data_IF_584840753403
#
_entry.id   IF_584840753403
#
_cell.length_a   1.000
_cell.length_b   1.000
_cell.length_c   1.000
_cell.angle_alpha   90.00
_cell.angle_beta   90.00
_cell.angle_gamma   90.00
#
_symmetry.space_group_name_H-M   'P 1'
#
loop_
_entity.id
_entity.type
_entity.pdbx_description
1 polymer ?
#
# COMPACT_ATOMS: atom_id res chain seq x y z
N UNK A 1 11.21 -23.74 13.21
CA UNK A 1 10.00 -22.68 12.97
C UNK A 1 11.08 -21.36 12.56
N UNK A 2 10.46 -20.70 11.60
CA UNK A 2 10.85 -19.54 11.46
C UNK A 2 10.78 -18.76 12.54
N UNK A 3 11.23 -17.78 13.15
CA UNK A 3 11.06 -16.69 14.24
C UNK A 3 11.24 -15.09 13.28
N UNK A 4 10.43 -14.08 13.85
CA UNK A 4 9.86 -12.65 13.53
C UNK A 4 11.53 -12.45 12.78
N UNK A 5 12.40 -12.50 13.30
CA UNK A 5 13.99 -12.04 13.23
C UNK A 5 14.45 -12.61 12.52
N UNK A 6 14.56 -13.87 11.56
CA UNK A 6 14.62 -15.14 10.77
C UNK A 6 14.53 -14.07 9.17
N UNK A 7 15.68 -14.18 8.68
CA UNK A 7 15.78 -14.21 7.28
C UNK A 7 14.25 -14.47 6.36
N UNK A 8 14.22 -14.03 5.49
CA UNK A 8 12.86 -14.41 3.75
C UNK A 8 12.87 -13.87 2.94
N UNK A 9 13.14 -14.58 1.82
CA UNK A 9 12.88 -14.32 0.81
C UNK A 9 11.66 -13.92 -0.05
N UNK A 10 11.51 -12.87 0.16
CA UNK A 10 10.15 -12.64 -1.08
C UNK A 10 10.71 -12.19 -2.07
N UNK A 11 10.15 -13.09 -3.16
CA UNK A 11 10.31 -13.46 -4.39
C UNK A 11 11.91 -13.34 -4.60
N UNK A 12 12.09 -12.00 -5.30
CA UNK A 12 13.49 -11.71 -5.94
C UNK A 12 13.98 -11.03 -4.67
N UNK A 13 13.56 -10.74 -3.72
CA UNK A 13 13.95 -10.02 -2.51
C UNK A 13 14.78 -10.41 -1.20
N UNK A 14 15.63 -10.68 -1.11
CA UNK A 14 15.90 -11.65 0.16
C UNK A 14 16.48 -10.10 1.34
N UNK A 15 15.36 -10.37 2.09
CA UNK A 15 14.73 -9.50 3.73
C UNK A 15 15.73 -10.02 4.76
N UNK A 16 16.60 -9.55 5.63
CA UNK A 16 17.31 -9.65 6.52
C UNK A 16 16.23 -10.42 7.81
N UNK A 17 14.83 -10.04 8.37
CA UNK A 17 14.47 -9.86 8.99
C UNK A 17 12.48 -10.13 8.56
N UNK A 18 11.83 -10.73 8.94
CA UNK A 18 10.36 -11.08 8.90
C UNK A 18 9.26 -9.40 9.58
N UNK A 19 9.83 -8.25 9.31
CA UNK A 19 9.38 -7.22 10.02
C UNK A 19 9.35 -5.97 9.25
N UNK A 20 8.14 -5.71 8.01
CA UNK A 20 7.78 -4.96 7.05
C UNK A 20 7.77 -3.77 7.69
N UNK A 21 8.08 -2.63 6.57
CA UNK A 21 7.12 -1.49 7.11
C UNK A 21 6.21 -1.17 6.22
N UNK A 22 5.42 -0.98 6.38
CA UNK A 22 3.72 -0.72 5.92
C UNK A 22 3.76 0.22 5.35
N UNK A 23 3.24 0.35 3.80
CA UNK A 23 2.68 1.42 3.59
C UNK A 23 2.41 2.38 3.70
N UNK A 24 2.58 3.59 4.11
CA UNK A 24 2.45 4.89 4.80
C UNK A 24 2.47 6.32 4.23
N UNK A 25 1.27 6.91 3.38
CA UNK A 25 1.19 8.29 2.87
C UNK A 25 1.37 9.29 4.38
N UNK A 26 3.12 10.27 3.60
CA UNK A 26 2.68 11.00 4.58
C UNK A 26 2.59 12.43 3.85
N UNK A 27 2.53 12.88 2.41
CA UNK A 27 2.37 13.93 1.74
C UNK A 27 3.58 14.83 1.95
N UNK A 28 4.82 14.55 2.34
CA UNK A 28 5.91 15.66 1.93
C UNK A 28 6.90 15.51 0.65
N UNK A 29 6.18 15.39 -0.32
CA UNK A 29 6.43 15.12 -1.92
C UNK A 29 6.17 16.60 -2.16
N UNK A 30 6.67 17.41 -2.98
CA UNK A 30 6.04 18.92 -3.56
C UNK A 30 4.84 18.96 -4.41
N UNK A 31 4.29 20.09 -5.17
CA UNK A 31 2.94 20.13 -5.50
C UNK A 31 2.87 19.21 -6.73
N UNK A 32 4.08 18.96 -7.35
CA UNK A 32 3.98 18.28 -8.60
C UNK A 32 4.33 16.35 -8.08
N UNK A 33 3.88 16.85 -6.97
CA UNK A 33 4.49 14.95 -6.47
C UNK A 33 5.94 14.43 -6.73
N UNK A 34 6.88 15.66 -6.34
CA UNK A 34 8.40 14.85 -6.95
C UNK A 34 8.78 14.76 -5.55
N UNK A 35 9.86 13.38 -5.01
CA UNK A 35 10.36 13.27 -3.75
C UNK A 35 11.31 14.36 -2.96
N UNK A 36 11.26 14.63 -2.06
CA UNK A 36 12.36 15.72 -1.31
C UNK A 36 13.34 15.48 -0.63
N UNK A 37 14.14 15.95 -0.43
CA UNK A 37 15.31 15.19 0.61
C UNK A 37 15.16 14.59 1.74
N UNK A 38 13.95 15.37 2.44
CA UNK A 38 13.69 14.62 3.40
C UNK A 38 13.25 13.68 3.69
N UNK A 39 12.79 12.92 1.94
CA UNK A 39 11.85 11.62 2.42
C UNK A 39 13.21 10.23 2.25
N UNK A 40 14.47 11.01 1.75
CA UNK A 40 15.49 10.37 1.59
C UNK A 40 15.96 9.69 3.28
N UNK A 41 16.14 10.67 4.09
CA UNK A 41 16.46 10.69 5.30
C UNK A 41 15.80 9.84 6.09
N UNK A 42 14.06 9.80 5.97
CA UNK A 42 13.03 9.37 6.53
C UNK A 42 13.38 8.02 6.09
N UNK A 43 13.46 7.47 4.74
CA UNK A 43 13.26 5.68 4.32
C UNK A 43 14.95 5.54 5.06
N UNK A 44 15.64 5.94 5.12
CA UNK A 44 17.62 5.84 5.32
C UNK A 44 17.28 5.14 6.83
N UNK A 45 16.34 6.08 7.75
CA UNK A 45 16.60 6.15 8.82
C UNK A 45 15.54 4.42 9.32
N UNK A 46 14.60 4.13 8.44
CA UNK A 46 14.17 2.64 8.74
C UNK A 46 14.47 2.18 7.68
N UNK A 47 15.86 1.62 7.74
CA UNK A 47 16.14 0.69 6.50
C UNK A 47 16.38 -0.68 7.06
N UNK A 48 16.65 -1.10 8.55
CA UNK A 48 16.60 -1.84 9.06
C UNK A 48 15.17 -2.81 9.19
N UNK A 49 14.19 -2.21 8.67
CA UNK A 49 13.23 -2.97 7.87
C UNK A 49 13.27 -4.12 7.18
N UNK A 50 12.94 -5.40 7.57
CA UNK A 50 13.01 -6.80 6.49
C UNK A 50 12.87 -5.98 4.83
N UNK A 51 11.60 -5.60 4.93
CA UNK A 51 11.54 -4.64 3.46
C UNK A 51 10.71 -3.11 3.69
N UNK A 52 10.79 -2.28 3.07
CA UNK A 52 10.07 -1.03 2.95
C UNK A 52 9.16 -1.36 1.86
N UNK A 53 7.82 -0.68 2.29
CA UNK A 53 6.93 -0.75 1.37
C UNK A 53 6.76 1.18 1.43
N UNK A 54 7.14 1.66 0.06
CA UNK A 54 7.05 2.82 0.25
C UNK A 54 5.66 3.51 0.61
N UNK A 55 5.55 4.92 0.66
CA UNK A 55 4.19 5.26 1.05
C UNK A 55 3.64 5.27 -0.67
N UNK A 56 2.19 5.11 -0.41
CA UNK A 56 1.18 5.07 -1.67
C UNK A 56 1.66 5.92 -2.45
N UNK A 57 1.86 5.65 -3.99
CA UNK A 57 2.16 6.35 -5.15
C UNK A 57 1.58 6.56 -6.43
N UNK A 58 1.38 7.86 -6.97
CA UNK A 58 0.34 8.48 -7.95
C UNK A 58 0.91 7.43 -8.64
N UNK A 59 0.55 6.91 -10.15
CA UNK A 59 0.99 6.07 -11.31
C UNK A 59 0.52 7.51 -11.99
N UNK A 60 -0.22 8.40 -12.16
CA UNK A 60 -0.94 8.89 -13.11
C UNK A 60 -1.26 10.75 -12.16
N UNK A 61 -1.38 11.79 -12.87
CA UNK A 61 -2.16 12.66 -12.31
C UNK A 61 -3.77 12.29 -12.33
N UNK A 62 -4.39 11.99 -12.77
CA UNK A 62 -5.81 11.39 -12.61
C UNK A 62 -6.05 10.36 -11.24
N UNK A 63 -5.33 9.37 -10.94
CA UNK A 63 -5.28 8.10 -9.80
C UNK A 63 -4.28 9.37 -8.96
N UNK A 64 -4.42 10.44 -8.75
CA UNK A 64 -3.45 11.09 -7.23
C UNK A 64 -4.60 12.28 -6.69
N UNK A 65 -5.06 12.00 -5.66
CA UNK A 65 -5.54 13.09 -5.39
C UNK A 65 -5.54 13.50 -3.68
N UNK A 66 -4.20 13.12 -3.08
CA UNK A 66 -3.68 13.36 -1.91
C UNK A 66 -2.86 14.37 -1.97
N UNK A 67 -3.31 15.29 -1.00
CA UNK A 67 -1.92 16.75 -1.50
C UNK A 67 -1.07 16.57 -1.14
N UNK A 68 0.20 16.48 -2.18
CA UNK A 68 1.68 16.54 -1.78
C UNK A 68 2.13 14.69 -1.81
N UNK A 69 1.28 13.69 -2.03
CA UNK A 69 1.65 12.72 -2.21
C UNK A 69 2.74 12.98 -3.22
N UNK A 70 3.33 11.66 -3.41
CA UNK A 70 4.33 11.15 -4.60
C UNK A 70 3.76 10.94 -5.52
N UNK A 71 4.57 11.00 -6.83
CA UNK A 71 4.28 10.50 -7.94
C UNK A 71 5.19 9.37 -8.99
N UNK A 72 5.07 8.70 -9.57
CA UNK A 72 5.75 8.25 -10.67
C UNK A 72 5.79 7.88 -12.13
N UNK A 73 4.73 8.82 -12.68
CA UNK A 73 4.40 8.99 -14.19
C UNK A 73 5.17 10.03 -14.99
N UNK A 74 5.80 10.78 -14.05
CA UNK A 74 7.02 12.00 -14.89
C UNK A 74 8.64 12.01 -14.55
N UNK A 75 9.18 11.97 -15.43
CA UNK A 75 10.56 11.91 -15.36
C UNK A 75 11.50 12.67 -14.06
N UNK A 76 10.85 13.82 -13.68
CA UNK A 76 11.17 14.68 -13.06
C UNK A 76 11.16 13.70 -11.30
N UNK A 77 9.82 12.77 -11.21
CA UNK A 77 9.72 12.27 -10.50
C UNK A 77 10.62 11.40 -10.15
N UNK A 78 10.83 10.00 -11.31
CA UNK A 78 11.66 9.44 -11.21
C UNK A 78 12.79 10.02 -10.77
N UNK A 79 13.77 11.06 -11.25
CA UNK A 79 14.72 11.31 -10.69
C UNK A 79 15.10 12.07 -8.96
N UNK A 80 13.71 12.35 -8.62
CA UNK A 80 13.64 12.44 -7.25
C UNK A 80 13.43 11.49 -6.46
N UNK A 81 13.33 9.79 -6.84
CA UNK A 81 13.03 8.93 -6.04
C UNK A 81 14.15 8.18 -5.91
N UNK A 82 15.19 8.50 -7.05
CA UNK A 82 16.78 7.67 -7.32
C UNK A 82 17.33 8.24 -5.69
N UNK A 83 17.77 9.25 -5.09
CA UNK A 83 18.17 9.63 -4.06
C UNK A 83 17.49 8.89 -3.10
N UNK A 84 16.44 8.60 -3.02
CA UNK A 84 15.46 7.90 -1.96
C UNK A 84 15.80 6.90 -2.11
N UNK A 85 16.38 5.72 -2.81
CA UNK A 85 16.25 4.64 -3.00
C UNK A 85 17.78 4.17 -2.93
N UNK A 86 18.82 5.28 -3.51
CA UNK A 86 20.25 4.57 -2.70
C UNK A 86 20.04 5.63 -1.23
N UNK A 87 19.69 6.05 -0.59
CA UNK A 87 19.83 6.43 0.42
C UNK A 87 19.57 4.81 1.39
N UNK A 88 18.11 4.56 1.13
CA UNK A 88 17.86 3.17 1.97
C UNK A 88 18.83 2.11 1.41
N UNK A 89 18.97 2.00 0.34
CA UNK A 89 20.15 0.96 -0.15
C UNK A 89 21.65 1.41 0.67
N UNK A 90 22.06 2.06 0.36
CA UNK A 90 23.27 2.99 1.49
C UNK A 90 23.01 2.49 2.55
N UNK A 91 21.78 2.32 3.58
CA UNK A 91 21.63 1.98 4.79
C UNK A 91 21.27 0.22 4.89
N UNK A 92 21.60 0.02 3.72
CA UNK A 92 21.45 -1.59 3.68
C UNK A 92 19.91 -2.23 3.54
N UNK A 93 19.22 -1.42 3.35
CA UNK A 93 17.67 -1.42 3.05
C UNK A 93 17.29 -2.11 1.99
N UNK A 94 16.19 -2.52 1.53
CA UNK A 94 15.35 -3.06 0.63
C UNK A 94 14.03 -2.14 0.64
N UNK A 95 13.77 -1.56 -0.63
CA UNK A 95 12.31 -0.76 -0.50
C UNK A 95 11.36 -1.17 -2.17
N UNK A 96 10.18 -1.41 -2.27
CA UNK A 96 9.31 -1.27 -2.86
C UNK A 96 8.89 -0.23 -3.25
N UNK A 97 8.39 0.04 -4.16
CA UNK A 97 7.26 1.45 -4.86
C UNK A 97 5.84 0.81 -4.67
N UNK A 98 4.60 1.05 -3.68
CA UNK A 98 3.31 0.56 -3.65
C UNK A 98 2.31 2.01 -4.72
N UNK A 99 2.07 1.16 -5.80
CA UNK A 99 1.65 1.82 -7.01
C UNK A 99 -0.07 1.54 -6.21
N UNK A 100 -0.01 3.34 -6.94
CA UNK A 100 -1.49 3.88 -6.41
C UNK A 100 -2.36 4.32 -7.40
N UNK A 101 -3.97 3.97 -7.79
CA UNK A 101 -4.92 4.82 -8.36
C UNK A 101 -5.79 4.87 -7.74
N UNK A 102 -6.07 6.06 -6.76
CA UNK A 102 -7.31 6.41 -5.96
C UNK A 102 -8.42 6.38 -6.47
N UNK A 103 -9.01 6.28 -7.47
CA UNK A 103 -9.94 5.68 -7.92
C UNK A 103 -11.13 6.84 -7.40
N UNK A 104 -12.05 7.16 -7.16
CA UNK A 104 -13.82 8.01 -6.53
C UNK A 104 -13.44 8.75 -5.66
N UNK A 105 -12.14 8.37 -4.85
CA UNK A 105 -11.41 9.15 -3.48
C UNK A 105 -10.79 10.56 -3.91
N UNK A 106 -10.26 10.62 -5.39
CA UNK A 106 -9.90 11.93 -5.87
C UNK A 106 -11.29 13.18 -6.31
N UNK A 107 -10.42 13.94 -5.76
CA UNK A 107 -11.29 15.08 -5.82
C UNK A 107 -11.37 15.82 -7.85
N UNK A 108 -12.25 16.48 -7.96
CA UNK A 108 -11.96 17.28 -9.61
C UNK A 108 -11.05 17.93 -9.45
N UNK A 109 -10.85 18.77 -8.15
CA UNK A 109 -9.83 19.49 -8.15
C UNK A 109 -8.23 19.37 -8.49
N UNK A 110 -7.91 18.35 -8.65
CA UNK A 110 -6.88 17.54 -8.74
C UNK A 110 -6.55 17.15 -10.51
N UNK A 111 -7.63 17.39 -11.11
CA UNK A 111 -7.92 16.84 -12.40
C UNK A 111 -8.33 17.61 -13.41
N UNK A 112 -8.38 19.15 -13.47
CA UNK A 112 -8.95 20.14 -14.01
C UNK A 112 -10.37 20.18 -14.29
N UNK A 113 -10.93 19.62 -13.48
CA UNK A 113 -12.63 19.90 -12.87
C UNK A 113 -13.22 18.61 -13.41
N UNK A 114 -12.11 17.67 -14.08
CA UNK A 114 -12.58 16.43 -14.45
C UNK A 114 -13.37 15.23 -13.55
N UNK A 115 -14.34 14.68 -13.99
CA UNK A 115 -14.64 13.86 -12.60
C UNK A 115 -13.89 12.45 -12.38
N UNK A 116 -13.47 12.05 -11.06
CA UNK A 116 -13.07 10.96 -10.72
C UNK A 116 -13.40 9.63 -11.51
N UNK A 117 -12.64 8.58 -11.75
CA UNK A 117 -12.95 7.08 -11.95
C UNK A 117 -13.19 6.22 -10.81
N UNK A 118 -14.41 5.16 -11.21
CA UNK A 118 -14.13 4.44 -10.31
C UNK A 118 -14.75 3.08 -11.49
N UNK A 119 -15.61 1.96 -10.33
CA UNK A 119 -16.02 0.72 -11.38
C UNK A 119 -17.65 0.98 -11.56
N UNK A 120 -18.16 2.08 -10.91
CA UNK A 120 -19.65 2.68 -11.05
C UNK A 120 -19.75 3.44 -10.71
N UNK A 121 -20.45 4.52 -11.36
CA UNK A 121 -20.86 5.62 -10.52
C UNK A 121 -21.45 5.62 -9.28
N UNK A 122 -20.66 6.28 -8.38
CA UNK A 122 -20.82 6.17 -7.41
C UNK A 122 -20.12 7.65 -6.14
N UNK A 123 -20.57 7.75 -5.49
CA UNK A 123 -19.94 8.82 -4.36
C UNK A 123 -18.99 8.55 -3.18
N UNK A 124 -17.72 8.36 -2.97
CA UNK A 124 -17.47 8.09 -1.59
C UNK A 124 -17.53 8.69 -0.34
N UNK A 125 -18.15 8.15 0.72
CA UNK A 125 -18.61 8.72 2.13
C UNK A 125 -17.57 10.01 2.28
N UNK A 126 -17.92 10.81 3.33
CA UNK A 126 -17.20 11.86 4.07
C UNK A 126 -16.53 12.92 2.69
N UNK A 127 -15.67 13.60 3.22
CA UNK A 127 -14.78 14.68 3.02
C UNK A 127 -12.94 14.36 2.73
N UNK A 128 -12.63 15.38 1.91
CA UNK A 128 -11.33 15.17 1.59
C UNK A 128 -10.51 16.39 1.35
N UNK A 129 -9.36 16.68 1.48
CA UNK A 129 -8.51 17.64 1.16
C UNK A 129 -7.87 17.94 -0.17
N UNK A 130 -8.16 19.30 -0.57
CA UNK A 130 -8.39 19.75 -1.61
C UNK A 130 -6.58 21.10 -2.10
N UNK A 131 -5.57 21.55 -2.77
CA UNK A 131 -4.98 22.56 -2.80
C UNK A 131 -5.58 23.96 -2.60
N UNK A 132 -6.96 24.19 -3.17
CA UNK A 132 -7.88 25.46 -3.51
C UNK A 132 -8.70 25.43 -2.06
N UNK A 133 -8.83 24.16 -1.16
CA UNK A 133 -9.64 25.13 0.07
C UNK A 133 -8.56 24.77 1.31
N UNK A 134 -7.23 24.63 1.31
CA UNK A 134 -6.08 25.04 1.71
C UNK A 134 -6.55 23.85 3.25
N UNK A 135 -6.93 23.90 3.90
CA UNK A 135 -6.84 23.51 5.53
C UNK A 135 -8.25 22.50 5.84
N UNK A 136 -9.60 23.21 4.67
CA UNK A 136 -10.81 22.62 4.91
C UNK A 136 -10.89 21.60 4.20
N UNK A 137 -12.09 20.51 4.47
CA UNK A 137 -12.12 19.49 3.75
C UNK A 137 -13.55 19.76 3.08
N UNK A 138 -13.63 19.38 1.25
CA UNK A 138 -14.62 19.36 0.54
C UNK A 138 -14.98 18.16 0.37
N UNK A 139 -16.60 17.72 0.68
CA UNK A 139 -16.80 16.76 0.25
C UNK A 139 -16.45 15.73 -1.08
N UNK A 140 -16.37 14.32 -1.20
CA UNK A 140 -16.39 13.68 -2.57
C UNK A 140 -17.16 14.11 -3.65
N UNK A 141 -17.07 14.15 -4.58
CA UNK A 141 -17.63 14.08 -6.06
C UNK A 141 -17.96 12.52 -5.96
N UNK A 142 -19.35 12.98 -6.75
CA UNK A 142 -19.39 11.09 -7.33
C UNK A 142 -18.69 11.07 -8.86
N UNK A 143 -17.74 9.84 -8.69
CA UNK A 143 -16.99 9.60 -10.14
C UNK A 143 -18.01 8.94 -10.99
N UNK A 144 -17.23 9.38 -12.49
CA UNK A 144 -18.06 8.17 -13.31
C UNK A 144 -17.58 7.06 -13.25
N UNK A 145 -18.38 6.10 -13.93
CA UNK A 145 -18.20 4.43 -14.57
C UNK A 145 -17.03 4.38 -15.43
N UNK A 146 -16.17 4.02 -15.24
CA UNK A 146 -14.70 3.75 -16.13
C UNK A 146 -15.65 3.45 -17.45
N UNK A 147 -14.74 3.82 -18.82
CA UNK A 147 -15.15 3.05 -19.60
C UNK A 147 -13.81 2.15 -19.79
N UNK A 148 -14.20 1.27 -21.50
CA UNK A 148 -12.91 0.09 -21.87
C UNK A 148 -11.86 1.20 -22.00
N UNK A 149 -11.69 2.25 -22.36
CA UNK A 149 -10.75 2.88 -22.80
C UNK A 149 -9.85 3.46 -21.78
N UNK A 150 -10.74 3.52 -20.16
CA UNK A 150 -10.25 4.53 -19.40
C UNK A 150 -9.43 3.08 -18.39
N UNK A 151 -9.56 1.97 -18.71
CA UNK A 151 -9.16 0.75 -18.55
C UNK A 151 -8.35 0.45 -18.82
N UNK A 152 -8.20 0.76 -20.22
CA UNK A 152 -6.70 0.57 -21.16
C UNK A 152 -5.39 1.64 -21.11
N UNK A 153 -6.18 2.81 -20.51
CA UNK A 153 -5.33 3.63 -19.91
C UNK A 153 -4.91 3.86 -18.50
N UNK A 154 -5.85 3.29 -17.22
CA UNK A 154 -4.77 2.95 -16.44
C UNK A 154 -4.39 1.47 -16.68
N UNK A 155 -4.33 0.81 -17.53
CA UNK A 155 -3.21 -0.60 -17.19
C UNK A 155 -2.02 -0.07 -17.54
N UNK A 156 -1.91 0.83 -18.64
CA UNK A 156 -0.66 1.28 -19.49
C UNK A 156 -0.10 2.73 -18.23
N UNK A 157 -0.86 2.92 -17.94
CA UNK A 157 -0.48 4.18 -16.36
C UNK A 157 0.35 3.05 -15.37
N UNK A 158 0.08 1.64 -15.43
CA UNK A 158 0.34 0.98 -14.36
C UNK A 158 1.56 0.11 -14.90
N UNK A 159 1.52 0.35 -16.01
CA UNK A 159 2.78 -0.11 -16.69
C UNK A 159 4.33 0.75 -16.97
N UNK A 160 3.65 1.71 -17.22
CA UNK A 160 4.73 2.73 -17.07
C UNK A 160 5.45 3.12 -16.03
N UNK A 161 4.55 3.07 -14.66
CA UNK A 161 4.84 3.70 -13.07
C UNK A 161 5.87 2.67 -12.75
N UNK A 162 5.57 1.46 -12.98
CA UNK A 162 6.30 0.33 -12.44
C UNK A 162 7.55 0.30 -13.45
N UNK A 163 7.95 0.44 -14.82
CA UNK A 163 9.29 0.85 -15.38
C UNK A 163 9.64 1.79 -14.42
N UNK A 164 8.68 2.87 -14.73
CA UNK A 164 9.37 3.95 -14.01
C UNK A 164 10.02 3.66 -12.37
N UNK A 165 9.15 3.26 -11.63
CA UNK A 165 10.06 2.35 -10.26
C UNK A 165 11.10 1.65 -10.49
N UNK A 166 10.95 0.71 -11.57
CA UNK A 166 12.22 0.14 -11.70
C UNK A 166 13.57 1.43 -12.13
N UNK A 167 13.32 1.95 -12.98
CA UNK A 167 14.30 3.15 -12.95
C UNK A 167 14.96 3.63 -12.49
N UNK A 168 13.91 4.04 -10.77
CA UNK A 168 14.03 5.03 -10.16
C UNK A 168 14.70 4.11 -9.38
N UNK A 169 15.02 2.86 -9.45
CA UNK A 169 16.16 1.86 -8.13
C UNK A 169 15.13 1.56 -7.60
N UNK A 170 13.78 1.30 -7.58
CA UNK A 170 13.13 0.12 -6.30
C UNK A 170 13.58 -1.31 -7.01
N UNK A 171 13.58 -1.87 -5.79
CA UNK A 171 13.71 -3.69 -5.66
C UNK A 171 12.58 -4.38 -6.36
N UNK A 172 11.55 -3.51 -6.43
CA UNK A 172 10.46 -3.63 -6.89
C UNK A 172 8.63 -2.93 -6.57
N UNK A 173 7.78 -3.69 -7.39
CA UNK A 173 6.44 -2.55 -6.94
C UNK A 173 5.75 -3.79 -6.10
N UNK A 174 5.04 -2.67 -5.24
CA UNK A 174 3.54 -2.96 -4.44
C UNK A 174 2.49 -2.80 -5.65
N UNK A 175 1.20 -3.58 -6.10
CA UNK A 175 0.09 -3.27 -6.54
C UNK A 175 -0.71 -2.91 -5.30
N UNK A 176 -1.32 -1.63 -5.27
CA UNK A 176 -2.38 -1.09 -4.32
C UNK A 176 -3.75 -1.69 -4.69
N UNK A 177 -4.00 -2.84 -3.91
CA UNK A 177 -5.55 -3.46 -4.66
C UNK A 177 -6.35 -3.63 -3.26
N UNK A 178 -6.60 -2.68 -2.30
CA UNK A 178 -6.75 -2.32 -0.71
C UNK A 178 -7.62 -1.13 -0.38
N UNK A 179 -8.04 -0.91 0.67
CA UNK A 179 -8.47 0.11 1.23
C UNK A 179 -9.46 1.02 0.82
N UNK A 180 -10.56 0.51 -0.70
CA UNK A 180 -11.11 1.19 -0.97
C UNK A 180 -10.47 2.07 -1.98
N UNK A 181 -9.43 1.84 -2.80
CA UNK A 181 -9.14 2.41 -4.07
C UNK A 181 -9.69 1.66 -5.36
N UNK A 182 -9.07 2.39 -6.58
CA UNK A 182 -9.60 2.35 -7.68
C UNK A 182 -9.66 0.12 -8.06
N UNK A 183 -8.71 -0.50 -7.63
CA UNK A 183 -8.54 -1.70 -8.03
C UNK A 183 -9.39 -2.94 -6.91
N UNK A 184 -9.46 -2.33 -5.31
CA UNK A 184 -10.77 -2.53 -4.65
C UNK A 184 -12.00 -2.17 -5.17
N UNK A 185 -12.36 -1.01 -5.50
CA UNK A 185 -13.44 -0.70 -6.11
C UNK A 185 -14.38 -1.56 -7.02
N UNK A 186 -13.47 -2.15 -8.02
CA UNK A 186 -13.53 -2.86 -8.95
C UNK A 186 -13.82 -4.25 -8.23
N UNK A 187 -13.00 -4.91 -7.47
CA UNK A 187 -12.97 -6.29 -6.60
C UNK A 187 -13.97 -6.05 -6.01
N UNK A 188 -14.69 -5.42 -5.01
CA UNK A 188 -16.08 -5.73 -4.26
C UNK A 188 -17.32 -4.98 -4.58
N UNK A 189 -18.50 -5.73 -4.38
CA UNK A 189 -19.60 -5.54 -5.03
C UNK A 189 -20.21 -4.36 -4.65
N UNK A 190 -20.06 -3.85 -3.14
CA UNK A 190 -20.10 -2.48 -2.81
C UNK A 190 -19.80 -1.64 -3.48
N UNK A 191 -19.04 -1.41 -4.28
CA UNK A 191 -18.62 -0.40 -4.98
C UNK A 191 -18.93 -0.48 -6.49
N UNK A 192 -18.85 -2.17 -6.80
CA UNK A 192 -19.21 -2.67 -8.18
C UNK A 192 -20.41 -2.98 -8.80
N UNK A 193 -21.17 -1.86 -9.44
CA UNK A 193 -22.40 -2.53 -10.28
C UNK A 193 -22.35 -2.64 -11.46
N UNK A 194 -21.69 -3.14 -11.76
CA UNK A 194 -21.22 -3.23 -13.73
C UNK A 194 -22.10 -4.36 -13.90
N UNK A 195 -22.27 -4.26 -14.83
CA UNK A 195 -22.82 -5.42 -15.42
C UNK A 195 -22.02 -5.65 -16.96
N UNK A 196 -21.28 -5.57 -17.31
CA UNK A 196 -20.13 -5.93 -18.50
C UNK A 196 -18.85 -6.70 -18.03
N UNK A 197 -18.09 -7.38 -18.47
CA UNK A 197 -17.11 -8.07 -17.96
C UNK A 197 -16.27 -7.38 -17.38
N UNK A 198 -16.39 -6.61 -16.58
CA UNK A 198 -15.89 -6.11 -15.30
C UNK A 198 -16.41 -6.45 -13.94
N UNK A 199 -17.83 -6.80 -14.05
CA UNK A 199 -18.95 -6.38 -13.05
C UNK A 199 -19.60 -7.83 -12.48
N UNK A 200 -20.43 -8.32 -11.66
CA UNK A 200 -21.19 -9.42 -11.85
C UNK A 200 -20.36 -10.78 -10.48
N UNK A 201 -20.09 -11.23 -12.28
CA UNK A 201 -19.28 -12.40 -10.93
C UNK A 201 -18.07 -11.86 -10.60
N UNK A 202 -17.22 -13.07 -9.34
CA UNK A 202 -16.04 -12.55 -8.77
C UNK A 202 -14.97 -12.67 -9.79
N UNK A 203 -14.95 -13.69 -11.13
CA UNK A 203 -13.96 -13.41 -12.20
C UNK A 203 -14.06 -12.28 -13.00
N UNK A 204 -15.12 -11.44 -13.08
CA UNK A 204 -15.49 -10.38 -13.60
C UNK A 204 -14.63 -9.04 -12.86
N UNK A 205 -15.37 -9.40 -11.44
CA UNK A 205 -15.00 -8.35 -10.74
C UNK A 205 -13.04 -8.26 -10.06
N UNK A 206 -12.79 -9.19 -10.03
CA UNK A 206 -10.77 -9.95 -10.43
C UNK A 206 -10.70 -9.18 -11.54
N UNK A 207 -10.91 -8.79 -12.99
CA UNK A 207 -10.34 -9.12 -14.26
C UNK A 207 -9.24 -7.79 -14.23
N UNK A 208 -9.68 -6.44 -14.16
CA UNK A 208 -8.81 -5.50 -13.78
C UNK A 208 -7.91 -5.27 -13.09
N UNK A 209 -7.89 -6.39 -11.63
CA UNK A 209 -6.78 -6.81 -10.47
C UNK A 209 -5.12 -7.66 -11.54
N UNK A 210 -5.99 -8.36 -12.26
CA UNK A 210 -5.65 -9.39 -12.93
C UNK A 210 -4.70 -9.20 -14.15
N UNK A 211 -5.07 -7.95 -14.78
CA UNK A 211 -4.73 -6.85 -16.21
C UNK A 211 -3.91 -6.58 -15.50
N UNK A 212 -4.06 -5.61 -14.48
CA UNK A 212 -3.19 -5.25 -14.09
C UNK A 212 -1.46 -5.73 -13.26
N UNK A 213 -1.82 -6.89 -12.35
CA UNK A 213 -0.88 -8.14 -12.27
C UNK A 213 -0.13 -8.09 -13.85
N UNK A 214 -0.36 -8.75 -14.65
CA UNK A 214 -0.22 -9.19 -15.96
C UNK A 214 0.92 -7.80 -16.36
N UNK A 215 0.16 -6.23 -16.39
CA UNK A 215 1.20 -5.78 -16.48
C UNK A 215 2.50 -5.33 -15.69
N UNK A 216 2.30 -5.22 -14.26
CA UNK A 216 3.57 -4.91 -13.48
C UNK A 216 4.44 -6.41 -13.26
N UNK A 217 4.08 -7.85 -14.00
CA UNK A 217 5.19 -8.87 -14.07
C UNK A 217 5.14 -8.41 -15.54
N UNK A 218 5.40 -8.33 -16.85
CA UNK A 218 5.88 -8.06 -17.61
C UNK A 218 6.81 -6.66 -17.57
N UNK A 219 6.20 -5.97 -17.05
CA UNK A 219 7.70 -4.90 -16.77
C UNK A 219 8.76 -4.99 -15.43
N UNK A 220 8.14 -5.50 -14.43
CA UNK A 220 9.51 -5.63 -13.74
C UNK A 220 9.81 -7.17 -13.27
N UNK A 221 8.98 -8.06 -14.19
CA UNK A 221 9.43 -9.43 -13.64
C UNK A 221 8.33 -9.90 -12.20
N UNK A 222 8.11 -11.00 -12.63
CA UNK A 222 6.76 -11.70 -11.26
C UNK A 222 7.61 -11.43 -9.67
N UNK A 223 8.91 -12.17 -9.69
CA UNK A 223 9.53 -12.12 -8.29
C UNK A 223 9.55 -10.98 -7.69
N UNK A 224 10.01 -9.79 -8.45
CA UNK A 224 9.87 -8.37 -8.24
C UNK A 224 8.40 -7.45 -8.21
N UNK A 225 7.20 -8.37 -7.99
CA UNK A 225 5.98 -7.85 -7.97
C UNK A 225 5.37 -8.17 -6.69
N UNK A 226 4.44 -7.41 -5.85
CA UNK A 226 3.21 -7.93 -4.74
C UNK A 226 2.61 -7.00 -5.08
N UNK A 227 1.32 -7.96 -3.67
CA UNK A 227 -0.52 -7.27 -3.86
C UNK A 227 -0.70 -6.74 -2.79
N UNK A 228 -1.33 -5.74 -2.32
CA UNK A 228 -1.54 -5.36 -1.24
C UNK A 228 -3.43 -5.38 -1.12
N UNK A 229 -4.16 -6.30 -0.11
CA UNK A 229 -5.22 -6.19 -0.49
C UNK A 229 -5.87 -6.05 1.39
N UNK A 230 -7.23 -5.86 1.64
CA UNK A 230 -7.62 -5.41 2.97
C UNK A 230 -9.27 -5.99 2.81
N UNK A 231 -9.12 -8.03 2.84
CA UNK A 231 -10.19 -8.30 2.30
C UNK A 231 -11.59 -8.06 3.31
N UNK A 232 -11.69 -7.74 4.70
CA UNK A 232 -12.64 -7.77 5.13
C UNK A 232 -13.07 -6.46 5.73
N UNK A 233 -14.20 -6.06 6.38
CA UNK A 233 -14.69 -4.53 6.96
C UNK A 233 -14.89 -3.76 5.81
N UNK A 234 -15.47 -2.42 6.38
CA UNK A 234 -15.55 -2.09 5.01
C UNK A 234 -14.63 -0.42 5.16
N UNK A 235 -14.00 0.47 4.05
CA UNK A 235 -12.63 1.18 4.07
C UNK A 235 -13.52 1.97 2.79
N UNK A 236 -13.59 3.20 3.49
CA UNK A 236 -13.84 4.56 2.46
C UNK A 236 -14.91 4.11 1.63
N UNK A 237 -16.16 3.60 2.16
CA UNK A 237 -17.56 3.10 1.39
C UNK A 237 -17.04 1.63 0.59
N UNK A 238 -16.30 1.04 0.70
CA UNK A 238 -15.72 -0.06 0.28
C UNK A 238 -16.31 -1.36 1.05
N UNK A 239 -17.09 -2.18 0.33
CA UNK A 239 -16.70 -3.59 1.18
C UNK A 239 -17.64 -4.55 0.67
N UNK A 240 -17.58 -5.47 0.62
CA UNK A 240 -18.13 -6.76 0.39
C UNK A 240 -19.06 -7.32 0.88
N UNK A 241 -20.12 -8.17 0.35
CA UNK A 241 -21.44 -8.79 1.07
C UNK A 241 -20.85 -10.43 1.34
N UNK A 242 -19.79 -10.71 0.38
CA UNK A 242 -18.91 -12.40 0.77
C UNK A 242 -17.76 -12.07 0.56
N UNK A 243 -16.88 -11.88 0.98
CA UNK A 243 -15.55 -11.33 0.52
C UNK A 243 -14.69 -12.71 0.47
N UNK A 244 -14.85 -13.96 1.68
CA UNK A 244 -14.17 -14.96 1.68
C UNK A 244 -13.70 -15.45 0.38
N UNK A 245 -14.96 -16.02 -0.20
CA UNK A 245 -14.67 -16.82 -1.95
C UNK A 245 -13.99 -15.64 -3.12
N UNK A 246 -14.75 -14.78 -3.06
CA UNK A 246 -13.52 -13.74 -3.48
C UNK A 246 -12.32 -14.01 -3.62
N UNK A 247 -11.41 -13.54 -2.27
CA UNK A 247 -10.00 -13.43 -2.01
C UNK A 247 -9.26 -14.99 -2.21
N UNK A 248 -10.58 -15.61 -2.10
CA UNK A 248 -10.01 -17.30 -2.15
C UNK A 248 -9.38 -17.57 -3.60
N UNK A 249 -10.62 -17.05 -4.40
CA UNK A 249 -10.13 -17.00 -5.98
C UNK A 249 -8.97 -16.69 -6.30
N UNK A 250 -8.87 -15.23 -6.06
CA UNK A 250 -7.61 -14.35 -6.61
C UNK A 250 -6.37 -15.29 -5.60
N UNK A 251 -6.23 -15.77 -4.81
CA UNK A 251 -5.07 -16.27 -4.24
C UNK A 251 -4.88 -17.35 -4.86
N UNK A 252 -6.22 -18.07 -5.23
CA UNK A 252 -5.58 -19.54 -6.05
C UNK A 252 -4.84 -19.36 -7.32
N UNK A 253 -5.51 -17.90 -8.28
CA UNK A 253 -5.06 -17.84 -9.53
C UNK A 253 -3.75 -17.11 -9.24
N UNK A 254 -2.96 -16.00 -8.64
CA UNK A 254 -2.14 -15.53 -7.94
C UNK A 254 -0.89 -16.78 -7.61
N UNK A 255 -1.28 -17.76 -7.47
CA UNK A 255 -0.49 -19.15 -7.60
C UNK A 255 0.42 -19.24 -9.37
N UNK A 256 -0.22 -19.03 -9.82
CA UNK A 256 0.22 -19.19 -11.33
C UNK A 256 0.82 -18.42 -11.91
N UNK A 257 1.22 -17.39 -11.10
CA UNK A 257 1.64 -15.92 -11.41
C UNK A 257 3.36 -15.41 -11.17
N UNK A 258 3.44 -16.36 -10.48
CA UNK A 258 4.90 -16.37 -9.89
C UNK A 258 5.37 -14.96 -8.78
N UNK A 259 4.54 -13.87 -8.07
CA UNK A 259 4.48 -12.89 -7.64
C UNK A 259 5.44 -13.31 -6.31
N UNK A 260 6.09 -11.98 -5.56
CA UNK A 260 6.71 -11.96 -4.70
C UNK A 260 6.40 -12.25 -3.21
N UNK A 261 4.68 -11.20 -2.97
CA UNK A 261 4.23 -11.78 -1.68
C UNK A 261 3.30 -11.20 -2.15
N UNK A 262 2.06 -11.32 -1.06
CA UNK A 262 1.10 -10.49 -0.77
C UNK A 262 0.83 -10.09 0.55
N UNK A 263 0.42 -8.78 1.04
CA UNK A 263 0.41 -8.36 2.43
C UNK A 263 -1.61 -8.22 2.37
N UNK A 264 -1.94 -8.47 3.29
CA UNK A 264 -3.24 -8.30 4.31
C UNK A 264 -3.60 -7.61 5.10
N UNK A 265 -4.04 -6.19 4.74
CA UNK A 265 -4.58 -5.31 6.09
C UNK A 265 -6.00 -5.78 6.07
N UNK A 266 -5.90 -6.47 7.69
CA UNK A 266 -7.44 -6.84 8.42
C UNK A 266 -7.52 -6.13 9.76
N UNK A 267 -8.65 -5.44 9.61
CA UNK A 267 -8.94 -5.13 11.26
C UNK A 267 -10.26 -5.77 11.65
N UNK A 268 -10.21 -6.03 13.14
CA UNK A 268 -10.38 -6.84 14.04
C UNK A 268 -11.69 -5.98 14.59
N UNK A 269 -13.12 -6.24 15.68
CA UNK A 269 -14.08 -5.33 16.55
C UNK A 269 -13.52 -4.27 17.12
N UNK A 270 -12.17 -4.75 17.72
CA UNK A 270 -11.85 -3.09 18.30
C UNK A 270 -10.44 -2.60 17.80
N UNK A 271 -10.62 -2.91 16.15
CA UNK A 271 -9.35 -2.22 15.04
C UNK A 271 -9.17 -0.82 15.80
N UNK A 272 -8.38 -0.57 15.78
CA UNK A 272 -7.57 0.87 16.17
C UNK A 272 -7.40 1.99 14.93
N UNK A 273 -7.61 1.75 13.93
CA UNK A 273 -7.58 2.25 12.13
C UNK A 273 -8.58 1.33 11.40
N UNK A 274 -10.01 1.63 11.57
CA UNK A 274 -10.88 1.04 11.34
C UNK A 274 -11.13 -0.33 12.32
N UNK A 275 -12.63 -0.54 12.12
CA UNK A 275 -12.87 -1.65 13.36
C UNK A 275 -14.23 -2.31 12.27
N UNK A 276 -14.10 -3.47 12.24
CA UNK A 276 -14.86 -4.25 11.45
C UNK A 276 -15.47 -6.00 11.93
N UNK A 277 -16.64 -6.33 12.34
CA UNK A 277 -17.35 -7.29 12.39
C UNK A 277 -17.22 -8.39 11.41
N UNK A 278 -16.77 -8.25 9.89
CA UNK A 278 -16.99 -8.89 8.90
C UNK A 278 -15.27 -10.09 9.42
N UNK A 279 -15.46 -11.38 9.87
CA UNK A 279 -14.17 -12.02 9.96
C UNK A 279 -12.78 -11.84 9.21
N UNK A 280 -11.91 -11.80 9.64
CA UNK A 280 -10.71 -12.21 8.82
C UNK A 280 -10.81 -13.09 7.83
N UNK A 281 -9.66 -13.11 6.67
CA UNK A 281 -10.17 -13.85 5.09
C UNK A 281 -8.77 -14.31 5.15
N UNK A 282 -7.61 -13.75 5.82
CA UNK A 282 -6.32 -14.86 6.16
C UNK A 282 -6.21 -16.57 6.44
N UNK A 283 -7.33 -16.87 6.89
CA UNK A 283 -7.08 -18.18 7.13
C UNK A 283 -7.31 -18.81 5.99
N UNK A 284 -8.46 -18.31 5.41
CA UNK A 284 -9.06 -18.87 4.07
C UNK A 284 -7.94 -18.75 2.93
N UNK A 285 -7.66 -17.60 3.05
CA UNK A 285 -6.48 -16.96 2.22
C UNK A 285 -5.01 -17.55 2.05
N UNK A 286 -4.73 -18.17 3.33
CA UNK A 286 -3.49 -18.76 3.57
C UNK A 286 -3.34 -20.29 2.66
N UNK A 287 -4.60 -20.93 3.05
CA UNK A 287 -5.04 -22.29 2.37
C UNK A 287 -4.72 -21.58 1.02
N UNK A 288 -5.26 -21.07 0.10
CA UNK A 288 -5.57 -20.55 -1.19
C UNK A 288 -3.77 -20.27 -1.76
N UNK A 289 -3.65 -19.43 -1.19
CA UNK A 289 -2.44 -19.03 -1.74
C UNK A 289 -1.00 -19.71 -0.68
N UNK A 290 0.25 -19.88 -1.79
CA UNK A 290 1.07 -20.53 -1.52
C UNK A 290 3.00 -20.33 -1.59
N UNK A 291 2.50 -18.73 -1.90
CA UNK A 291 4.33 -17.95 -1.57
C UNK A 291 4.00 -17.02 -0.02
N UNK A 292 4.73 -16.19 -0.30
CA UNK A 292 4.82 -15.17 1.11
C UNK A 292 3.92 -14.76 1.32
N UNK A 293 2.93 -14.95 2.66
CA UNK A 293 2.01 -13.86 3.46
C UNK A 293 2.53 -12.79 4.36
N UNK A 294 2.06 -11.86 4.39
CA UNK A 294 1.99 -10.33 5.06
C UNK A 294 1.24 -10.50 5.54
N UNK A 295 0.67 -10.55 6.76
CA UNK A 295 -0.15 -9.56 7.60
C UNK A 295 -0.14 -8.52 8.35
N UNK A 296 -1.28 -7.78 8.34
CA UNK A 296 -0.83 -6.05 8.27
C UNK A 296 -1.96 -5.20 9.47
N UNK A 297 -2.24 -4.79 10.47
CA UNK A 297 -2.66 -3.55 11.56
C UNK A 297 -2.92 -4.70 12.78
N UNK A 298 -2.69 -3.93 13.89
CA UNK A 298 -2.74 -3.63 15.33
C UNK A 298 -1.99 -5.05 15.91
N UNK A 299 -1.07 -5.01 15.15
CA UNK A 299 -0.10 -6.21 15.04
C UNK A 299 0.38 -5.74 16.79
N UNK A 300 0.51 -6.67 17.66
CA UNK A 300 1.92 -6.41 19.22
C UNK A 300 2.80 -7.23 18.97
N UNK A 301 4.03 -6.90 19.69
CA UNK A 301 4.88 -7.80 19.28
C UNK A 301 4.94 -9.31 19.83
N UNK A 302 3.94 -9.76 20.73
CA UNK A 302 3.50 -11.10 20.86
C UNK A 302 2.95 -11.47 19.42
N UNK A 303 1.78 -10.94 19.25
CA UNK A 303 0.69 -11.38 18.36
C UNK A 303 1.83 -11.99 16.68
N UNK A 304 2.66 -10.90 16.89
CA UNK A 304 3.48 -10.54 15.45
C UNK A 304 4.36 -11.98 15.91
N UNK A 305 5.18 -12.47 16.42
CA UNK A 305 6.04 -13.56 17.04
C UNK A 305 4.91 -14.92 17.00
N UNK A 306 3.84 -14.83 17.12
CA UNK A 306 3.57 -16.06 17.45
C UNK A 306 2.56 -16.65 15.93
N UNK A 307 2.28 -15.19 15.38
CA UNK A 307 1.66 -15.38 14.43
C UNK A 307 2.91 -15.92 13.44
N UNK A 308 4.27 -15.39 12.83
CA UNK A 308 4.90 -16.12 12.45
C UNK A 308 5.52 -17.72 12.81
N UNK A 309 5.61 -17.50 14.25
CA UNK A 309 6.17 -19.29 14.50
C UNK A 309 4.77 -20.20 14.23
N UNK A 310 3.40 -19.87 14.57
CA UNK A 310 2.39 -20.83 14.14
C UNK A 310 2.30 -21.09 12.32
N UNK A 311 3.42 -20.32 11.56
CA UNK A 311 3.26 -20.28 9.73
C UNK A 311 1.93 -19.78 9.96
N UNK A 312 0.77 -19.10 10.65
CA UNK A 312 -0.24 -17.90 9.73
C UNK A 312 -0.27 -17.40 8.72
N UNK A 313 1.26 -16.66 9.26
CA UNK A 313 1.79 -15.49 7.85
C UNK A 313 3.58 -16.09 7.61
N UNK A 314 4.11 -15.54 6.91
CA UNK A 314 5.25 -15.93 6.66
C UNK A 314 5.91 -14.04 7.38
N UNK A 315 5.62 -13.31 7.28
CA UNK A 315 5.58 -12.21 7.69
C UNK A 315 4.80 -11.08 8.61
N UNK A 316 4.91 -10.26 9.18
CA UNK A 316 4.18 -9.14 9.69
C UNK A 316 4.92 -7.62 8.99
N UNK A 317 3.80 -6.78 8.31
CA UNK A 317 3.87 -5.43 8.37
C UNK A 317 3.41 -4.18 9.28
N UNK A 318 4.32 -3.43 9.73
CA UNK A 318 3.70 -2.34 11.30
C UNK A 318 3.69 -0.91 10.17
N UNK A 319 2.71 -0.62 10.57
CA UNK A 319 2.05 0.93 10.00
C UNK A 319 2.67 1.88 11.20
N UNK A 320 2.01 2.14 12.30
CA UNK A 320 2.55 3.21 13.05
C UNK A 320 3.54 2.87 14.13
N UNK A 321 3.79 1.73 14.57
CA UNK A 321 4.90 1.85 15.29
C UNK A 321 6.23 2.44 14.43
N UNK A 322 6.15 1.97 13.03
CA UNK A 322 7.27 2.29 11.86
C UNK A 322 7.16 3.70 12.22
N UNK A 323 6.29 4.76 12.16
CA UNK A 323 5.81 5.89 12.22
C UNK A 323 7.17 6.49 13.16
N UNK A 324 7.02 6.40 14.69
CA UNK A 324 7.32 6.54 15.46
C UNK A 324 8.98 6.08 16.31
N UNK A 325 9.32 4.59 15.18
CA UNK A 325 10.47 3.54 15.72
C UNK A 325 11.21 3.65 14.29
N UNK A 326 12.02 4.25 14.06
CA UNK A 326 12.79 4.43 12.87
C UNK A 326 13.57 2.89 13.20
N UNK A 327 14.03 2.17 13.87
CA UNK A 327 14.85 1.15 14.63
C UNK A 327 13.66 0.01 14.93
N UNK A 328 12.60 -0.36 15.03
CA UNK A 328 11.55 -0.73 15.54
C UNK A 328 11.60 -2.11 15.58
N UNK A 329 12.66 -2.91 14.36
CA UNK A 329 13.24 -4.47 14.47
C UNK A 329 13.96 -4.80 15.57
N UNK A 330 15.19 -3.54 16.33
CA UNK A 330 15.74 -3.91 17.07
C UNK A 330 15.21 -3.77 18.79
N UNK A 331 13.95 -2.85 18.56
CA UNK A 331 13.10 -2.51 19.76
C UNK A 331 12.16 -4.01 20.04
N UNK A 332 11.50 -4.52 19.18
CA UNK A 332 10.96 -5.54 19.10
C UNK A 332 11.92 -6.79 19.51
N UNK A 333 13.38 -6.92 19.10
CA UNK A 333 13.92 -7.45 19.36
C UNK A 333 14.65 -7.92 20.84
N UNK A 334 14.98 -6.49 21.41
CA UNK A 334 15.25 -6.38 22.84
C UNK A 334 13.58 -6.52 23.65
N UNK A 335 12.96 -6.17 23.12
CA UNK A 335 11.49 -5.64 24.05
C UNK A 335 11.39 -4.44 24.46
N UNK A 336 12.34 -3.74 23.73
CA UNK A 336 12.01 -2.55 24.12
C UNK A 336 11.45 -1.55 24.14
N UNK A 337 11.11 -0.31 25.27
CA UNK A 337 10.11 0.61 24.67
C UNK A 337 9.63 1.28 23.80
N UNK A 338 8.56 1.45 22.79
CA UNK A 338 8.17 2.09 21.92
C UNK A 338 8.04 3.12 21.80
N UNK A 339 8.55 4.06 21.10
CA UNK A 339 8.04 5.58 21.03
C UNK A 339 6.60 5.54 20.78
N UNK A 340 6.05 6.74 21.39
CA UNK A 340 4.59 6.95 20.69
C UNK A 340 4.75 7.90 19.15
N UNK A 341 3.80 7.66 18.66
CA UNK A 341 3.22 7.91 17.61
C UNK A 341 2.37 9.26 17.62
N UNK A 342 2.58 10.69 16.51
CA UNK A 342 1.84 11.54 16.93
C UNK A 342 0.76 12.39 15.87
N UNK A 343 -0.77 11.95 15.67
CA UNK A 343 -1.61 11.87 15.16
C UNK A 343 -1.72 13.18 14.27
N UNK A 344 -1.54 14.52 14.79
CA UNK A 344 -1.53 15.81 14.28
C UNK A 344 -0.40 15.59 13.15
N UNK A 345 0.62 14.95 13.20
CA UNK A 345 2.22 15.15 12.64
C UNK A 345 1.85 14.10 11.12
N UNK A 346 1.02 13.65 11.61
CA UNK A 346 1.11 12.16 10.24
C UNK A 346 0.86 12.40 9.06
N UNK A 347 0.36 13.78 9.01
CA UNK A 347 0.28 14.01 7.64
C UNK A 347 1.06 15.65 7.04
N UNK A 348 1.26 15.80 8.39
CA UNK A 348 1.88 17.24 8.49
C UNK A 348 3.47 17.79 7.39
N UNK A 349 3.77 19.26 6.81
CA UNK A 349 4.93 19.25 5.64
C UNK A 349 6.17 19.22 6.17
N UNK A 350 6.29 19.51 7.29
CA UNK A 350 7.87 19.69 8.58
C UNK A 350 8.16 18.01 8.58
N UNK A 351 9.55 18.06 8.76
CA UNK A 351 10.36 17.39 9.63
C UNK A 351 9.70 16.79 11.16
N UNK A 352 9.10 17.75 12.03
CA UNK A 352 8.61 17.19 12.90
C UNK A 352 7.42 16.26 12.90
N UNK A 353 7.83 14.90 13.84
CA UNK A 353 7.01 13.73 13.25
C UNK A 353 7.44 13.15 12.29
N UNK A 354 8.29 13.42 11.92
CA UNK A 354 8.84 12.89 10.40
C UNK A 354 10.11 11.75 10.49
N UNK A 355 11.16 12.92 10.87
CA UNK A 355 12.54 12.30 10.85
C UNK A 355 12.86 12.49 11.83
N UNK A 356 12.68 13.41 13.16
CA UNK A 356 12.73 13.61 14.71
C UNK A 356 12.52 12.57 15.58
N UNK A 357 12.00 11.69 15.14
CA UNK A 357 11.51 10.18 16.19
C UNK A 357 13.30 9.99 16.51
N UNK A 358 13.26 10.13 17.85
CA UNK A 358 15.11 9.17 17.93
C UNK A 358 15.05 7.64 18.17
N UNK A 359 15.84 7.35 17.82
CA UNK A 359 16.33 5.65 17.82
C UNK A 359 16.22 5.43 19.24
N UNK A 360 16.41 3.63 19.58
CA UNK A 360 16.42 3.48 21.30
C UNK A 360 18.15 3.75 21.60
N UNK A 361 19.13 3.93 20.68
CA UNK A 361 20.69 4.49 21.03
C UNK A 361 20.83 5.81 21.43
N UNK A 362 20.03 6.98 20.83
CA UNK A 362 19.82 8.24 21.01
C UNK A 362 18.92 8.18 22.29
N UNK A 363 17.46 7.35 22.74
CA UNK A 363 16.72 7.81 23.92
C UNK A 363 17.64 7.62 25.12
N UNK A 364 18.81 6.54 25.00
CA UNK A 364 19.63 6.02 26.08
C UNK A 364 21.38 6.58 26.23
N UNK A 365 20.98 7.48 25.16
CA UNK A 365 22.97 8.49 25.06
C UNK A 365 22.48 9.56 26.18
#
# INVERSE_FOLDING_TARGET
>A
MATLFDPITLGAIEAPNRILMAPLTRGRATQASVPVPMMAEYYAQRASAGLIISEATGISREGLGWPYAPGLWTREQVEGWKPVTDAVHAAGGRIVAQLWHMGRIVHPDFNDGAAPISASATTAPGKTRTYVTGNDKVPYAEARAATHDDIARVLDDYAAATRNAIEAGFDGVQLHAANGYLIDQFLRDGSNMRDDDYGGSIENRARLLRQAIERLVAEAGAGRVSVRFSPNGDTQGVIDSNPEPLFVHIGEWLNTQGIGFVELREPGPEGTFGSTTQPPVSPAFRKAWKGPLVLNQDFTRAQAIETVESGSADAVAFGRPFLANPDLPERLRRDAPLNADEMATWYSRGPEGYTDYPTLEAVNA
#
